data_IF_572391284632
#
_entry.id   IF_572391284632
#
_cell.length_a   1.000
_cell.length_b   1.000
_cell.length_c   1.000
_cell.angle_alpha   90.00
_cell.angle_beta   90.00
_cell.angle_gamma   90.00
#
_symmetry.space_group_name_H-M   'P 1'
#
loop_
_entity.id
_entity.type
_entity.pdbx_description
1 polymer ?
#
# COMPACT_ATOMS: atom_id res chain seq x y z
N UNK A 1 -15.37 3.93 -14.37
CA UNK A 1 -14.89 4.14 -15.58
C UNK A 1 -14.94 2.46 -16.46
N UNK A 2 -14.40 1.29 -15.20
CA UNK A 2 -14.36 0.10 -15.86
C UNK A 2 -15.69 -0.85 -15.50
N UNK A 3 -16.45 -0.62 -15.07
CA UNK A 3 -17.92 -1.07 -15.39
C UNK A 3 -18.91 -0.30 -16.93
N UNK A 4 -18.39 0.39 -16.80
CA UNK A 4 -19.17 1.64 -18.00
C UNK A 4 -18.54 0.85 -19.38
N UNK A 5 -17.37 0.65 -19.25
CA UNK A 5 -16.83 -0.11 -20.32
C UNK A 5 -16.90 -1.32 -20.16
N UNK A 6 -17.37 -2.10 -19.29
CA UNK A 6 -17.57 -3.88 -19.56
C UNK A 6 -19.28 -4.10 -19.81
N UNK A 7 -20.42 -3.07 -19.51
CA UNK A 7 -21.19 -3.02 -19.61
C UNK A 7 -21.33 -2.96 -21.12
N UNK A 8 -20.72 -1.38 -22.25
CA UNK A 8 -20.67 -1.15 -23.35
C UNK A 8 -20.49 -2.42 -23.71
N UNK A 9 -19.10 -3.40 -23.61
CA UNK A 9 -18.56 -4.33 -24.35
C UNK A 9 -19.62 -5.29 -24.46
N UNK A 10 -20.02 -5.67 -23.15
CA UNK A 10 -21.40 -6.96 -23.03
C UNK A 10 -22.78 -6.49 -23.55
N UNK A 11 -22.98 -5.56 -23.85
CA UNK A 11 -24.01 -5.30 -24.11
C UNK A 11 -25.60 -5.27 -23.01
N UNK A 12 -24.94 -5.31 -21.56
CA UNK A 12 -25.76 -5.44 -20.57
C UNK A 12 -25.44 -4.45 -19.34
N UNK A 13 -26.54 -4.76 -18.63
CA UNK A 13 -27.01 -3.02 -17.34
C UNK A 13 -25.74 -3.67 -16.74
N UNK A 14 -25.87 -2.00 -16.16
CA UNK A 14 -24.74 -1.99 -14.72
C UNK A 14 -24.84 -2.88 -13.65
N UNK A 15 -25.88 -3.43 -13.58
CA UNK A 15 -26.15 -4.79 -12.50
C UNK A 15 -26.03 -5.81 -12.81
N UNK A 16 -26.04 -6.18 -14.47
CA UNK A 16 -25.68 -7.32 -14.82
C UNK A 16 -23.88 -7.61 -15.23
N UNK A 17 -23.34 -6.22 -14.64
CA UNK A 17 -21.90 -6.46 -14.82
C UNK A 17 -21.52 -6.40 -14.02
N UNK A 18 -22.05 -5.97 -12.61
CA UNK A 18 -21.71 -6.66 -10.84
C UNK A 18 -21.90 -8.07 -10.88
N UNK A 19 -22.71 -9.08 -11.17
CA UNK A 19 -22.55 -10.09 -11.31
C UNK A 19 -21.22 -10.94 -11.64
N UNK A 20 -20.57 -10.36 -12.70
CA UNK A 20 -19.51 -11.29 -13.45
C UNK A 20 -18.60 -11.13 -12.50
N UNK A 21 -17.23 -11.26 -12.91
CA UNK A 21 -15.90 -11.82 -12.44
C UNK A 21 -15.09 -10.00 -12.11
N UNK A 22 -15.37 -9.71 -13.66
CA UNK A 22 -14.49 -8.57 -13.99
C UNK A 22 -15.50 -7.20 -12.95
N UNK A 23 -17.12 -7.24 -13.21
CA UNK A 23 -17.45 -6.43 -11.83
C UNK A 23 -17.56 -6.66 -10.92
N UNK A 24 -17.62 -7.90 -10.09
CA UNK A 24 -17.20 -8.25 -8.81
C UNK A 24 -15.88 -7.53 -7.75
N UNK A 25 -14.73 -7.10 -8.17
CA UNK A 25 -13.68 -6.37 -7.90
C UNK A 25 -13.78 -5.06 -7.91
N UNK A 26 -14.63 -4.36 -8.60
CA UNK A 26 -14.32 -2.95 -8.24
C UNK A 26 -15.81 -2.61 -7.43
N UNK A 27 -16.82 -3.29 -7.45
CA UNK A 27 -17.56 -3.06 -6.07
C UNK A 27 -17.34 -3.45 -4.71
N UNK A 28 -16.34 -4.40 -4.60
CA UNK A 28 -15.80 -4.83 -3.73
C UNK A 28 -14.89 -4.19 -3.39
N UNK A 29 -13.69 -2.90 -3.81
CA UNK A 29 -13.14 -2.30 -3.48
C UNK A 29 -13.55 -0.90 -3.06
N UNK A 30 -15.24 -0.52 -3.76
CA UNK A 30 -15.93 0.68 -3.48
C UNK A 30 -16.56 0.40 -1.77
N UNK A 31 -17.08 -0.75 -1.87
CA UNK A 31 -17.48 -1.30 -0.87
C UNK A 31 -16.01 -0.86 0.39
N UNK A 32 -15.08 -1.59 0.09
CA UNK A 32 -14.07 -1.49 1.33
C UNK A 32 -13.51 -0.08 1.57
N UNK A 33 -13.29 1.04 0.47
CA UNK A 33 -13.44 2.25 0.82
C UNK A 33 -14.06 3.26 1.60
N UNK A 34 -15.77 2.64 1.19
CA UNK A 34 -16.83 2.88 2.52
C UNK A 34 -16.16 2.03 3.67
N UNK A 35 -16.23 1.39 4.09
CA UNK A 35 -16.18 0.85 5.06
C UNK A 35 -14.86 1.36 5.96
N UNK A 36 -13.48 1.51 5.38
CA UNK A 36 -12.49 2.18 5.10
C UNK A 36 -12.71 3.35 6.01
N UNK A 37 -13.44 4.56 5.32
CA UNK A 37 -13.84 5.62 5.64
C UNK A 37 -14.74 6.11 7.02
N UNK A 38 -15.80 4.81 6.77
CA UNK A 38 -16.47 4.56 8.23
C UNK A 38 -15.85 4.61 9.39
N UNK A 39 -15.03 3.47 9.36
CA UNK A 39 -13.99 3.80 10.30
C UNK A 39 -12.55 4.60 10.65
N UNK A 40 -12.04 5.42 9.48
CA UNK A 40 -11.65 6.37 10.24
C UNK A 40 -12.22 7.81 10.22
N UNK A 41 -13.48 8.12 9.61
CA UNK A 41 -14.21 8.95 10.34
C UNK A 41 -15.03 8.86 11.87
N UNK A 42 -15.22 7.90 12.47
CA UNK A 42 -15.69 7.23 13.40
C UNK A 42 -14.54 7.76 14.55
N UNK A 43 -13.51 7.46 13.97
CA UNK A 43 -12.31 7.36 15.32
C UNK A 43 -11.16 9.21 15.24
N UNK A 44 -11.83 10.08 14.09
CA UNK A 44 -11.89 11.59 14.67
C UNK A 44 -13.00 12.41 14.95
N UNK A 45 -13.55 11.59 15.19
CA UNK A 45 -15.22 12.45 15.89
C UNK A 45 -15.32 12.13 17.62
N UNK A 46 -14.64 11.07 17.87
CA UNK A 46 -14.59 10.83 19.48
C UNK A 46 -14.05 10.88 20.34
N UNK A 47 -13.19 11.54 19.95
CA UNK A 47 -12.09 11.93 21.10
C UNK A 47 -11.52 13.50 21.68
N UNK A 48 -12.80 14.17 21.73
CA UNK A 48 -12.18 15.43 22.49
C UNK A 48 -10.89 15.49 23.89
N UNK A 49 -10.70 14.26 24.34
CA UNK A 49 -9.82 14.30 24.87
C UNK A 49 -8.41 13.43 24.72
N UNK A 50 -8.09 13.57 23.29
CA UNK A 50 -7.05 13.41 23.24
C UNK A 50 -6.49 11.75 23.05
N UNK A 51 -7.26 11.02 24.19
CA UNK A 51 -6.78 9.29 24.12
C UNK A 51 -7.35 8.53 23.41
N UNK A 52 -6.28 8.22 22.48
CA UNK A 52 -6.67 7.09 21.11
C UNK A 52 -6.94 5.75 21.98
N UNK A 53 -7.87 5.57 21.49
CA UNK A 53 -8.74 4.64 22.06
C UNK A 53 -8.51 3.43 20.86
N UNK A 54 -7.11 2.92 20.48
CA UNK A 54 -7.52 1.60 19.34
C UNK A 54 -7.96 0.82 19.50
N UNK A 55 -8.29 0.07 20.35
CA UNK A 55 -8.49 -1.41 20.89
C UNK A 55 -10.30 -1.32 20.83
N UNK A 56 -11.00 -2.37 20.15
CA UNK A 56 -12.47 -2.88 20.52
C UNK A 56 -12.94 -1.61 20.44
N UNK A 57 -12.98 -0.82 19.15
CA UNK A 57 -13.82 0.44 18.85
C UNK A 57 -14.36 -0.29 17.54
N UNK A 58 -15.88 0.01 17.23
CA UNK A 58 -16.65 -0.86 15.69
C UNK A 58 -15.59 -0.02 15.08
N UNK A 59 -15.12 1.10 14.70
CA UNK A 59 -14.68 1.84 13.82
C UNK A 59 -12.95 1.30 13.27
N UNK A 60 -12.60 0.69 14.23
CA UNK A 60 -11.90 -0.29 13.84
C UNK A 60 -12.26 -1.53 13.20
N UNK A 61 -12.67 -2.07 13.59
CA UNK A 61 -13.49 -3.23 12.88
C UNK A 61 -13.56 -2.96 11.73
N UNK A 62 -14.89 -1.87 11.31
CA UNK A 62 -15.18 -1.45 10.03
C UNK A 62 -13.79 -0.73 9.11
N UNK A 63 -12.73 -0.85 9.40
CA UNK A 63 -10.99 -0.29 8.84
C UNK A 63 -10.85 -1.69 8.63
N UNK A 64 -10.80 -2.55 9.71
CA UNK A 64 -9.90 -4.20 9.34
C UNK A 64 -10.79 -4.58 7.89
N UNK A 65 -12.17 -4.65 8.39
CA UNK A 65 -13.02 -5.45 7.52
C UNK A 65 -12.86 -4.67 6.40
N UNK A 66 -12.64 -3.35 5.80
CA UNK A 66 -12.86 -2.77 4.55
C UNK A 66 -11.20 -3.18 4.25
N UNK A 67 -9.96 -2.89 4.93
CA UNK A 67 -8.78 -4.02 4.39
C UNK A 67 -8.59 -4.97 3.80
N UNK A 68 -9.68 -5.68 4.32
CA UNK A 68 -9.50 -7.43 4.17
C UNK A 68 -10.14 -7.53 2.99
N UNK A 69 -11.07 -6.70 2.83
CA UNK A 69 -12.52 -6.88 1.39
C UNK A 69 -11.08 -6.48 0.74
N UNK A 70 -10.70 -5.23 0.40
CA UNK A 70 -10.06 -4.58 -0.69
C UNK A 70 -8.90 -5.62 -0.64
N UNK A 71 -8.39 -6.43 -0.25
CA UNK A 71 -6.86 -7.34 -0.15
C UNK A 71 -8.05 -8.76 -1.23
N UNK A 72 -9.13 -8.95 -0.46
CA UNK A 72 -9.87 -10.29 -1.30
C UNK A 72 -10.14 -9.71 -2.46
N UNK A 73 -10.83 -8.82 -3.03
CA UNK A 73 -11.14 -7.59 -4.20
C UNK A 73 -10.11 -8.31 -5.45
N UNK A 74 -8.24 -8.60 -5.27
CA UNK A 74 -7.78 -8.53 -6.08
C UNK A 74 -7.62 -10.33 -6.45
N UNK A 75 -8.51 -10.97 -5.83
CA UNK A 75 -8.42 -12.38 -6.09
C UNK A 75 -9.90 -12.43 -7.20
N UNK A 76 -10.24 -11.86 -7.82
CA UNK A 76 -11.43 -11.62 -8.68
C UNK A 76 -11.14 -11.14 -9.74
N UNK A 77 -9.82 -10.47 -10.00
CA UNK A 77 -9.30 -9.79 -11.52
C UNK A 77 -8.02 -10.53 -11.54
N UNK A 78 -8.07 -9.72 -13.30
CA UNK A 78 -6.51 -9.63 -13.20
C UNK A 78 -5.96 -11.23 -13.64
N UNK A 79 -4.52 -11.45 -13.48
CA UNK A 79 -3.79 -13.21 -13.60
C UNK A 79 -4.40 -13.44 -12.15
N UNK A 80 -5.06 -13.58 -11.69
CA UNK A 80 -5.54 -14.56 -10.33
C UNK A 80 -6.40 -15.41 -11.21
N UNK A 81 -7.11 -14.92 -12.39
CA UNK A 81 -8.00 -15.15 -12.84
C UNK A 81 -7.82 -16.56 -13.99
N UNK A 82 -6.26 -15.76 -14.68
CA UNK A 82 -6.30 -16.09 -15.57
C UNK A 82 -5.22 -16.82 -15.71
N UNK A 83 -4.61 -17.73 -14.66
CA UNK A 83 -3.29 -18.28 -14.50
C UNK A 83 -3.51 -19.33 -13.43
N UNK A 84 -3.30 -21.06 -13.60
CA UNK A 84 -2.95 -21.95 -12.47
C UNK A 84 -1.96 -22.00 -12.28
N UNK A 85 -1.60 -22.31 -10.36
CA UNK A 85 -2.60 -22.76 -9.74
C UNK A 85 -3.60 -21.60 -9.16
N UNK A 86 -4.92 -21.01 -9.12
CA UNK A 86 -5.06 -19.99 -8.77
C UNK A 86 -5.08 -19.28 -7.29
N UNK A 87 -4.76 -20.04 -6.70
CA UNK A 87 -4.73 -20.41 -5.09
C UNK A 87 -3.24 -19.03 -4.87
N UNK A 88 -1.80 -19.97 -5.31
CA UNK A 88 -0.96 -19.69 -5.67
C UNK A 88 -0.82 -17.93 -6.04
N UNK A 89 -1.30 -17.80 -7.41
CA UNK A 89 -1.52 -16.38 -7.65
C UNK A 89 -2.24 -15.31 -6.92
N UNK A 90 -3.78 -15.61 -6.60
CA UNK A 90 -4.07 -14.61 -5.55
C UNK A 90 -3.57 -14.54 -4.54
N UNK A 91 -2.76 -15.46 -3.39
CA UNK A 91 -1.93 -15.10 -2.66
C UNK A 91 -0.51 -14.09 -2.94
N UNK A 92 -0.21 -14.44 -3.65
CA UNK A 92 1.38 -13.74 -3.87
C UNK A 92 0.46 -12.24 -3.94
N UNK A 93 -0.62 -11.87 -5.35
CA UNK A 93 -1.12 -10.80 -5.60
C UNK A 93 -1.28 -9.98 -4.25
N UNK A 94 -2.13 -11.10 -3.08
CA UNK A 94 -2.50 -9.92 -2.16
C UNK A 94 -1.52 -9.48 -0.95
N UNK A 95 -0.34 -10.56 -1.30
CA UNK A 95 0.59 -10.26 0.04
C UNK A 95 1.50 -8.90 -1.16
N UNK A 96 1.66 -9.06 -2.22
CA UNK A 96 1.92 -7.85 -3.36
C UNK A 96 1.34 -6.35 -2.98
N UNK A 97 0.03 -6.36 -2.87
CA UNK A 97 -1.11 -5.07 -2.98
C UNK A 97 -0.91 -4.61 -1.49
N UNK A 98 -0.87 -6.00 -0.39
CA UNK A 98 -0.92 -5.52 1.16
C UNK A 98 0.59 -4.48 1.39
N UNK A 99 1.77 -5.59 0.80
CA UNK A 99 3.07 -4.74 1.38
C UNK A 99 3.23 -3.51 0.33
N UNK A 100 2.57 -2.90 -0.79
CA UNK A 100 2.78 -2.23 -1.71
C UNK A 100 2.15 -0.99 -0.88
N UNK A 101 0.78 -1.65 -0.15
CA UNK A 101 -0.07 -0.63 0.01
C UNK A 101 0.56 -0.08 1.38
N UNK A 102 1.26 -0.86 2.83
CA UNK A 102 2.29 -0.35 3.69
C UNK A 102 3.04 0.66 3.37
N UNK A 103 3.90 0.05 2.41
CA UNK A 103 5.16 1.27 1.30
C UNK A 103 4.58 2.62 1.49
N UNK A 104 3.81 2.45 0.28
CA UNK A 104 3.07 3.29 -0.32
C UNK A 104 2.16 4.22 0.52
N UNK A 105 1.41 4.00 1.43
CA UNK A 105 0.42 4.56 2.89
C UNK A 105 1.37 5.07 3.34
N UNK A 106 1.93 4.44 3.80
CA UNK A 106 3.50 4.87 4.76
C UNK A 106 3.91 5.95 4.65
N UNK A 107 4.66 5.96 3.24
CA UNK A 107 5.52 7.39 2.72
C UNK A 107 4.60 8.53 2.37
N UNK A 108 2.84 8.33 2.67
CA UNK A 108 2.00 9.12 1.88
C UNK A 108 1.56 10.10 3.31
N UNK A 109 1.64 9.19 4.12
CA UNK A 109 1.63 9.13 5.80
C UNK A 109 2.43 10.22 6.33
N UNK A 110 3.83 9.68 6.12
CA UNK A 110 4.82 10.82 6.60
C UNK A 110 4.75 12.03 5.83
N UNK A 111 4.43 12.15 4.66
CA UNK A 111 4.51 13.53 3.46
C UNK A 111 3.18 14.38 4.16
N UNK A 112 1.79 13.99 4.25
CA UNK A 112 1.29 14.35 5.33
C UNK A 112 1.00 14.69 6.41
N UNK A 113 1.81 14.24 7.12
CA UNK A 113 2.20 14.68 8.43
C UNK A 113 3.41 15.83 8.66
N UNK A 114 4.27 15.80 7.94
CA UNK A 114 5.39 16.79 7.43
C UNK A 114 4.80 17.98 6.88
N UNK A 115 4.02 18.01 6.38
CA UNK A 115 3.46 19.22 5.21
C UNK A 115 2.97 19.84 6.44
N UNK A 116 1.50 18.86 7.36
CA UNK A 116 0.87 19.35 8.32
C UNK A 116 1.67 20.29 9.11
N UNK A 117 2.75 20.02 9.69
CA UNK A 117 3.93 20.23 10.92
C UNK A 117 4.02 21.73 10.40
N UNK A 118 4.11 21.46 9.15
CA UNK A 118 5.09 22.56 8.45
C UNK A 118 4.58 23.66 8.05
N UNK A 119 2.60 23.51 8.22
CA UNK A 119 1.93 24.80 8.19
C UNK A 119 1.65 25.22 9.46
N UNK A 120 1.56 24.33 10.66
CA UNK A 120 1.34 25.16 12.18
C UNK A 120 1.81 25.86 12.54
N UNK A 121 3.14 25.84 11.90
CA UNK A 121 4.72 26.38 12.94
C UNK A 121 4.65 25.57 14.15
N UNK A 122 4.29 24.47 14.88
CA UNK A 122 4.34 23.66 15.99
C UNK A 122 5.50 22.81 15.77
N UNK A 123 6.09 23.05 16.96
CA UNK A 123 7.38 22.12 17.54
C UNK A 123 7.97 21.48 16.90
N UNK A 124 9.18 21.14 17.78
CA UNK A 124 10.65 20.40 16.92
C UNK A 124 10.55 19.03 16.22
N UNK A 125 11.15 18.98 14.96
CA UNK A 125 11.68 18.15 13.78
C UNK A 125 11.66 16.82 14.81
N UNK A 126 11.82 16.87 15.14
CA UNK A 126 12.63 15.90 16.51
C UNK A 126 11.97 14.84 16.33
N UNK A 127 10.14 14.52 17.08
CA UNK A 127 8.91 13.19 16.68
C UNK A 127 9.08 12.78 15.47
N UNK A 128 8.84 13.51 13.94
CA UNK A 128 8.78 13.30 12.66
C UNK A 128 9.94 12.93 12.29
N UNK A 129 11.55 12.57 12.89
CA UNK A 129 12.60 12.35 12.55
C UNK A 129 12.75 10.92 12.71
N UNK A 130 12.31 10.45 14.38
CA UNK A 130 12.36 8.98 14.80
C UNK A 130 11.01 8.24 14.24
N UNK A 131 10.35 8.88 13.81
CA UNK A 131 9.06 8.12 12.76
C UNK A 131 9.15 7.32 11.74
N UNK A 132 10.26 8.17 10.91
CA UNK A 132 10.61 8.40 9.56
C UNK A 132 11.87 6.89 9.51
N UNK A 133 12.77 7.25 10.69
CA UNK A 133 13.34 6.28 10.95
C UNK A 133 12.84 4.63 11.74
N UNK A 134 11.91 4.90 12.11
CA UNK A 134 11.05 3.34 12.46
C UNK A 134 10.31 2.92 10.85
N UNK A 135 9.70 3.74 10.57
CA UNK A 135 9.04 3.33 9.10
C UNK A 135 9.80 2.99 8.08
N UNK A 136 11.07 3.85 7.57
CA UNK A 136 12.07 3.10 7.03
C UNK A 136 12.58 2.02 6.98
N UNK A 137 12.59 1.01 8.30
CA UNK A 137 12.49 -0.43 8.33
C UNK A 137 11.30 -1.23 7.72
N UNK A 138 10.16 -0.79 8.44
CA UNK A 138 9.67 -1.48 7.76
C UNK A 138 8.96 -1.15 6.39
N UNK A 139 9.00 0.10 5.53
CA UNK A 139 9.26 0.04 4.21
C UNK A 139 10.20 -0.53 3.48
N UNK A 140 11.54 -0.47 4.09
CA UNK A 140 12.67 -1.76 3.32
C UNK A 140 11.90 -3.37 3.26
N UNK A 141 11.46 -3.98 4.26
CA UNK A 141 10.81 -4.74 4.55
C UNK A 141 9.88 -4.95 3.30
N UNK A 142 8.79 -4.19 3.48
CA UNK A 142 7.50 -3.98 2.45
C UNK A 142 8.16 -4.18 1.00
N UNK A 143 8.89 -3.33 1.09
CA UNK A 143 9.54 -3.02 -0.80
C UNK A 143 10.38 -4.48 -1.21
N UNK A 144 11.11 -5.22 -0.32
CA UNK A 144 11.67 -6.58 -0.64
C UNK A 144 10.80 -7.80 -0.92
N UNK A 145 9.51 -7.71 -0.23
CA UNK A 145 8.13 -8.38 -0.33
C UNK A 145 7.59 -8.20 -1.72
N UNK A 146 6.98 -6.92 -1.81
CA UNK A 146 6.78 -6.36 -3.32
C UNK A 146 7.56 -6.64 -3.97
N UNK A 147 8.77 -6.26 -4.50
CA UNK A 147 9.79 -7.28 -5.32
C UNK A 147 9.84 -8.68 -5.33
N UNK A 148 9.62 -9.50 -4.52
CA UNK A 148 9.87 -10.89 -4.50
C UNK A 148 8.85 -11.11 -4.70
N UNK A 149 7.17 -10.77 -4.51
CA UNK A 149 6.25 -10.73 -5.27
C UNK A 149 6.09 -10.94 -6.76
N UNK A 150 6.92 -9.69 -6.61
CA UNK A 150 6.69 -9.04 -8.73
C UNK A 150 7.72 -10.37 -9.10
N UNK A 151 9.00 -10.29 -8.91
CA UNK A 151 9.48 -11.40 -9.47
C UNK A 151 8.83 -12.86 -9.60
N UNK A 152 8.32 -13.66 -8.43
CA UNK A 152 7.44 -13.98 -8.88
C UNK A 152 6.31 -14.63 -9.83
N UNK A 153 5.66 -13.56 -9.55
CA UNK A 153 4.85 -13.53 -10.74
C UNK A 153 4.96 -13.65 -12.22
N UNK A 154 6.87 -12.56 -12.20
CA UNK A 154 7.15 -12.03 -13.71
C UNK A 154 7.40 -13.77 -14.10
N UNK A 155 7.42 -14.32 -13.38
CA UNK A 155 8.45 -15.67 -13.78
C UNK A 155 6.79 -16.97 -14.38
N UNK A 156 5.71 -16.76 -13.71
CA UNK A 156 4.85 -17.41 -13.97
C UNK A 156 4.12 -17.27 -14.68
N UNK A 157 4.07 -15.84 -15.18
CA UNK A 157 3.31 -14.85 -15.90
C UNK A 157 4.21 -15.00 -18.06
N UNK A 158 5.37 -14.06 -17.58
CA UNK A 158 6.08 -14.62 -19.48
C UNK A 158 6.39 -15.68 -19.42
N UNK A 159 6.10 -16.32 -20.89
CA UNK A 159 6.79 -17.22 -21.53
C UNK A 159 8.23 -17.27 -21.86
N UNK A 160 8.61 -15.96 -22.13
CA UNK A 160 9.49 -15.77 -22.35
C UNK A 160 10.11 -13.78 -21.90
N UNK A 161 11.36 -14.40 -22.37
CA UNK A 161 12.23 -12.67 -21.62
C UNK A 161 12.14 -11.56 -22.85
N UNK A 162 11.30 -11.97 -24.07
CA UNK A 162 11.27 -11.55 -25.10
C UNK A 162 9.86 -10.80 -24.42
N UNK A 163 9.24 -11.69 -23.82
CA UNK A 163 7.49 -10.58 -23.39
C UNK A 163 7.78 -9.67 -22.50
N UNK A 164 8.92 -9.31 -22.36
CA UNK A 164 9.49 -7.78 -21.32
C UNK A 164 9.56 -6.87 -22.15
N UNK A 165 9.88 -7.02 -23.39
CA UNK A 165 10.26 -5.59 -24.43
C UNK A 165 8.81 -5.78 -25.22
N UNK A 166 8.69 -7.33 -25.96
CA UNK A 166 7.75 -6.86 -26.84
C UNK A 166 6.04 -6.84 -26.62
N UNK A 167 6.09 -7.22 -25.38
CA UNK A 167 4.52 -7.12 -25.34
C UNK A 167 3.91 -5.42 -24.40
N UNK A 168 2.43 -5.29 -24.91
CA UNK A 168 2.19 -4.08 -24.01
C UNK A 168 2.36 -3.96 -21.95
N UNK A 169 2.11 -5.81 -22.32
CA UNK A 169 2.17 -6.08 -20.62
C UNK A 169 3.63 -5.20 -19.94
N UNK A 170 4.82 -6.62 -20.91
CA UNK A 170 6.09 -6.35 -20.45
C UNK A 170 6.67 -4.74 -19.91
N UNK A 171 6.06 -4.01 -21.00
CA UNK A 171 6.40 -2.38 -21.07
C UNK A 171 5.69 -1.90 -20.06
N UNK A 172 5.06 -2.13 -19.77
CA UNK A 172 3.90 -1.61 -18.34
C UNK A 172 4.89 -2.41 -17.53
N UNK A 173 5.03 -3.04 -17.36
CA UNK A 173 5.57 -4.16 -15.63
C UNK A 173 7.16 -3.34 -15.72
N UNK A 174 8.23 -3.27 -16.91
CA UNK A 174 9.46 -2.19 -16.48
C UNK A 174 8.92 -1.21 -16.00
N UNK A 175 8.25 0.13 -16.60
CA UNK A 175 7.63 1.52 -16.64
C UNK A 175 7.53 1.40 -15.01
N UNK A 176 6.59 0.09 -14.28
CA UNK A 176 6.36 0.58 -13.02
C UNK A 176 7.20 0.13 -12.04
N UNK A 177 8.33 -1.24 -12.39
CA UNK A 177 9.81 -1.56 -12.05
C UNK A 177 10.36 -0.58 -11.91
N UNK A 178 10.80 0.25 -12.96
CA UNK A 178 11.44 1.52 -13.13
C UNK A 178 11.25 2.73 -11.99
N UNK A 179 10.22 3.01 -12.06
CA UNK A 179 9.53 4.17 -10.89
C UNK A 179 9.79 3.50 -9.32
N UNK A 180 9.67 2.07 -9.18
CA UNK A 180 9.68 2.26 -7.69
C UNK A 180 10.78 1.96 -7.39
N UNK A 181 12.24 1.28 -8.51
CA UNK A 181 13.56 1.63 -8.60
C UNK A 181 14.07 2.53 -8.03
N UNK A 182 13.49 4.01 -8.92
CA UNK A 182 13.78 5.49 -8.58
C UNK A 182 13.36 5.58 -7.01
N UNK A 183 11.87 5.47 -6.56
CA UNK A 183 11.46 5.98 -5.37
C UNK A 183 12.53 5.00 -4.13
N UNK A 184 12.92 3.99 -4.39
CA UNK A 184 13.34 2.97 -3.15
C UNK A 184 14.74 3.59 -3.40
N UNK A 185 15.61 4.32 -4.21
CA UNK A 185 16.49 4.83 -4.59
C UNK A 185 16.65 6.07 -3.68
N UNK A 186 15.57 7.19 -4.05
CA UNK A 186 15.17 8.17 -2.68
C UNK A 186 15.09 7.72 -1.41
N UNK A 187 14.27 7.22 -1.12
CA UNK A 187 14.08 6.16 0.07
C UNK A 187 15.48 6.03 0.65
N UNK A 188 16.25 5.47 0.06
CA UNK A 188 17.33 5.07 0.35
C UNK A 188 18.22 5.88 0.56
N UNK A 189 18.47 7.35 -0.02
CA UNK A 189 19.66 8.58 -0.05
C UNK A 189 19.00 9.07 1.35
N UNK A 190 17.54 9.33 0.72
CA UNK A 190 17.32 9.74 2.78
C UNK A 190 17.52 9.24 4.26
N UNK A 191 17.46 7.85 3.90
CA UNK A 191 18.06 7.31 4.95
C UNK A 191 19.05 7.32 5.36
N UNK A 192 20.14 6.84 4.07
CA UNK A 192 21.46 7.06 4.59
C UNK A 192 22.58 8.17 4.78
N UNK A 193 21.94 9.20 3.89
CA UNK A 193 22.62 10.86 3.88
C UNK A 193 22.02 11.68 4.52
N UNK A 194 20.33 11.78 4.27
CA UNK A 194 19.74 12.69 5.03
C UNK A 194 19.49 12.83 6.67
N UNK A 195 18.64 11.49 6.80
CA UNK A 195 18.44 11.54 8.18
C UNK A 195 19.88 11.33 9.47
N UNK A 196 20.82 10.69 9.24
CA UNK A 196 22.08 10.56 10.14
C UNK A 196 22.58 12.13 10.04
N UNK A 197 22.50 13.40 9.21
CA UNK A 197 22.95 14.45 9.44
C UNK A 197 22.06 15.36 10.24
N UNK A 198 20.53 15.22 10.25
CA UNK A 198 19.54 15.77 11.21
C UNK A 198 20.02 15.22 12.54
N UNK A 199 20.49 14.25 12.37
CA UNK A 199 20.95 13.54 14.12
C UNK A 199 22.02 14.20 15.10
N UNK A 200 22.45 15.33 14.11
CA UNK A 200 23.98 15.72 15.05
C UNK A 200 23.93 16.50 16.19
N UNK A 201 22.42 16.36 16.83
CA UNK A 201 22.04 16.74 18.48
C UNK A 201 21.76 15.87 19.58
N UNK A 202 22.66 14.54 18.74
CA UNK A 202 22.85 13.56 19.87
C UNK A 202 21.48 12.58 20.75
N UNK A 203 20.05 13.25 20.34
CA UNK A 203 19.14 12.47 20.65
C UNK A 203 18.80 11.42 19.75
N UNK A 204 18.66 11.26 18.62
CA UNK A 204 18.68 10.34 17.77
C UNK A 204 19.46 8.66 17.99
N UNK A 205 20.38 9.08 18.49
CA UNK A 205 21.46 8.12 19.13
C UNK A 205 20.42 6.98 20.59
N UNK A 206 20.29 7.62 20.95
CA UNK A 206 19.45 7.50 22.16
C UNK A 206 18.36 6.35 21.85
N UNK A 207 17.41 6.77 20.83
CA UNK A 207 16.61 5.86 20.15
C UNK A 207 16.89 4.74 19.50
N UNK A 208 17.98 4.85 18.81
CA UNK A 208 18.74 3.80 18.16
C UNK A 208 19.07 2.49 19.32
N UNK A 209 19.75 2.81 20.69
CA UNK A 209 20.12 1.96 21.78
C UNK A 209 19.10 1.17 22.60
N UNK A 210 17.51 1.44 22.60
CA UNK A 210 17.08 1.18 22.84
C UNK A 210 16.17 0.05 22.54
N UNK A 211 16.57 0.12 20.94
CA UNK A 211 16.05 -1.09 20.53
C UNK A 211 16.70 -2.30 19.86
N UNK A 212 17.70 -2.20 20.14
CA UNK A 212 18.68 -3.25 20.01
C UNK A 212 18.90 -4.39 21.35
N UNK A 213 18.17 -3.97 22.44
CA UNK A 213 17.72 -4.52 23.38
C UNK A 213 16.79 -5.53 23.95
N UNK A 214 15.67 -5.62 23.26
CA UNK A 214 14.67 -6.32 22.94
C UNK A 214 14.35 -6.86 21.36
#
# INVERSE_FOLDING_TARGET
VELAGLSAVLDTTWFDSLSTSGGAAPAMRLLAGVLISLGLYDDTIATPSGESRWAGSAASAFAIAGLLLALVSFSFDGHTVMHEPRLVHATIDAVHVGAGSVWFGGVAALVLVATHRHRTDDEPVTPLGATAIRFSSVAALALIVVAGCGVAMCITIADSWSDLTGTPWGRNLLIKTSGVVVAALIGAYHRFRVLPRLDTGGRLAAARTTFTIE
#
